data_IF_967426865910
#
_entry.id   IF_967426865910
#
_cell.length_a   1.000
_cell.length_b   1.000
_cell.length_c   1.000
_cell.angle_alpha   90.00
_cell.angle_beta   90.00
_cell.angle_gamma   90.00
#
_symmetry.space_group_name_H-M   'P 1'
#
loop_
_entity.id
_entity.type
_entity.pdbx_description
1 polymer ?
#
# COMPACT_ATOMS: atom_id res chain seq x y z
N UNK A 1 -21.55 -25.22 -18.03
CA UNK A 1 -21.90 -24.15 -17.14
C UNK A 1 -21.32 -22.75 -17.66
N UNK A 2 -22.67 -21.58 -17.92
CA UNK A 2 -22.48 -20.73 -18.86
C UNK A 2 -21.96 -19.50 -18.48
N UNK A 3 -21.47 -18.89 -19.66
CA UNK A 3 -20.66 -17.45 -19.33
C UNK A 3 -21.11 -16.99 -18.73
N UNK A 4 -22.51 -16.51 -19.02
CA UNK A 4 -23.48 -15.48 -17.69
C UNK A 4 -23.21 -15.85 -16.68
N UNK A 5 -22.94 -16.84 -15.95
CA UNK A 5 -22.76 -16.86 -14.47
C UNK A 5 -21.76 -16.60 -13.83
N UNK A 6 -20.55 -16.92 -14.66
CA UNK A 6 -18.83 -16.13 -13.92
C UNK A 6 -18.96 -14.71 -14.46
N UNK A 7 -19.24 -14.09 -15.48
CA UNK A 7 -19.91 -12.82 -15.34
C UNK A 7 -20.36 -11.97 -13.79
N UNK A 8 -21.51 -12.19 -13.89
CA UNK A 8 -22.24 -12.23 -12.94
C UNK A 8 -21.42 -12.49 -11.38
N UNK A 9 -21.09 -13.64 -11.23
CA UNK A 9 -19.88 -13.86 -9.59
C UNK A 9 -19.12 -13.38 -9.35
N UNK A 10 -18.26 -13.09 -10.40
CA UNK A 10 -17.00 -11.82 -10.73
C UNK A 10 -17.17 -10.61 -10.50
N UNK A 11 -18.42 -9.60 -11.09
CA UNK A 11 -19.16 -8.82 -11.01
C UNK A 11 -19.48 -8.18 -9.38
N UNK A 12 -20.11 -9.04 -8.65
CA UNK A 12 -20.88 -8.93 -7.40
C UNK A 12 -19.81 -9.44 -6.30
N UNK A 13 -18.41 -10.17 -6.59
CA UNK A 13 -17.60 -10.34 -5.57
C UNK A 13 -16.80 -9.15 -5.52
N UNK A 14 -16.24 -8.63 -6.88
CA UNK A 14 -15.75 -6.84 -6.91
C UNK A 14 -16.65 -5.67 -6.27
N UNK A 15 -17.86 -5.78 -6.69
CA UNK A 15 -18.71 -4.75 -6.06
C UNK A 15 -19.11 -4.85 -4.28
N UNK A 16 -19.35 -6.17 -4.41
CA UNK A 16 -19.49 -6.42 -2.51
C UNK A 16 -18.14 -6.37 -2.16
N UNK A 17 -17.12 -6.81 -2.57
CA UNK A 17 -15.67 -6.89 -1.53
C UNK A 17 -15.36 -5.45 -1.72
N UNK A 18 -15.21 -4.40 -2.91
CA UNK A 18 -14.30 -3.24 -3.05
C UNK A 18 -15.18 -2.62 -2.08
N UNK A 19 -16.62 -2.47 -2.18
CA UNK A 19 -18.11 -1.98 -1.40
C UNK A 19 -17.96 -1.97 -0.13
N UNK A 20 -17.32 -3.12 0.62
CA UNK A 20 -17.15 -3.49 2.17
C UNK A 20 -16.09 -3.01 2.47
N UNK A 21 -15.00 -3.42 1.62
CA UNK A 21 -13.59 -3.12 1.86
C UNK A 21 -13.87 -1.11 2.07
N UNK A 22 -14.06 -0.59 1.61
CA UNK A 22 -14.18 0.64 1.26
C UNK A 22 -15.10 0.84 2.73
N UNK A 23 -15.72 0.47 2.79
CA UNK A 23 -16.95 0.92 4.29
C UNK A 23 -16.52 0.00 5.11
N UNK A 24 -15.48 -1.03 5.11
CA UNK A 24 -14.95 -1.41 6.49
C UNK A 24 -13.69 -0.92 7.22
N UNK A 25 -13.00 -0.08 5.55
CA UNK A 25 -11.86 1.12 6.04
C UNK A 25 -12.62 2.32 6.54
N UNK A 26 -13.79 2.12 6.34
CA UNK A 26 -14.11 3.70 6.93
C UNK A 26 -15.10 3.86 7.76
N UNK A 27 -15.72 2.18 8.16
CA UNK A 27 -16.49 1.95 9.22
C UNK A 27 -15.82 1.28 10.95
N UNK A 28 -14.64 0.53 10.46
CA UNK A 28 -13.79 0.24 11.63
C UNK A 28 -12.95 1.44 11.92
N UNK A 29 -12.67 2.41 11.67
CA UNK A 29 -12.31 3.89 11.83
C UNK A 29 -13.98 4.45 12.62
N UNK A 30 -15.00 4.17 12.51
CA UNK A 30 -15.91 4.45 12.83
C UNK A 30 -17.10 3.34 14.22
N UNK A 31 -16.45 2.19 14.29
CA UNK A 31 -16.94 1.15 15.31
C UNK A 31 -15.31 0.58 16.30
N UNK A 32 -15.38 1.80 17.26
CA UNK A 32 -14.97 1.49 18.42
C UNK A 32 -15.93 0.77 19.55
N UNK A 33 -15.95 -0.50 19.13
CA UNK A 33 -16.45 -1.78 19.92
C UNK A 33 -15.56 -2.11 21.19
N UNK A 34 -15.86 -1.54 22.83
CA UNK A 34 -16.02 -2.43 23.39
C UNK A 34 -16.78 -1.64 24.74
N UNK A 35 -18.05 -2.15 24.73
CA UNK A 35 -18.60 -2.83 25.82
C UNK A 35 -18.06 -3.05 27.38
N UNK A 36 -19.07 -2.18 28.46
CA UNK A 36 -19.00 -2.42 29.35
C UNK A 36 -18.30 -3.74 30.37
N UNK A 37 -17.62 -3.90 30.59
CA UNK A 37 -16.95 -4.83 31.56
C UNK A 37 -16.73 -3.88 32.88
N UNK A 38 -16.79 -4.83 34.02
CA UNK A 38 -16.83 -4.51 35.33
C UNK A 38 -15.48 -4.49 35.78
N UNK A 39 -15.19 -2.83 36.77
CA UNK A 39 -13.95 -3.28 37.77
C UNK A 39 -13.35 -4.38 37.97
N UNK A 40 -12.01 -4.42 38.30
CA UNK A 40 -11.17 -4.87 39.46
C UNK A 40 -9.70 -4.78 39.13
N UNK A 41 -9.17 -3.84 40.33
CA UNK A 41 -8.11 -3.27 40.34
C UNK A 41 -6.69 -4.20 40.63
N UNK A 42 -6.22 -4.13 39.46
CA UNK A 42 -4.18 -5.28 39.83
C UNK A 42 -3.41 -4.39 39.11
N UNK A 43 -2.44 -3.95 40.06
CA UNK A 43 -1.08 -2.97 39.44
C UNK A 43 -0.25 -4.01 38.76
N UNK A 44 -0.33 -3.85 37.10
CA UNK A 44 0.63 -4.29 36.41
C UNK A 44 1.37 -2.78 35.51
N UNK A 45 2.57 -3.39 35.98
CA UNK A 45 3.65 -2.27 35.45
C UNK A 45 4.19 -2.53 34.40
N UNK A 46 4.15 -1.86 33.24
CA UNK A 46 4.82 -1.88 32.11
C UNK A 46 3.93 -2.71 30.85
N UNK A 47 2.66 -1.69 30.48
CA UNK A 47 1.89 -2.09 29.37
C UNK A 47 2.89 -0.53 28.46
N UNK A 48 3.79 -1.62 27.10
CA UNK A 48 3.95 -1.26 26.22
C UNK A 48 2.97 -0.57 25.69
N UNK A 49 2.45 0.72 25.75
CA UNK A 49 1.06 1.06 25.03
C UNK A 49 1.21 1.43 23.56
N UNK A 50 0.46 0.66 22.83
CA UNK A 50 0.81 0.74 21.49
C UNK A 50 -0.24 2.20 21.12
N UNK A 51 0.28 2.88 20.81
CA UNK A 51 -0.81 4.18 20.16
C UNK A 51 -1.16 3.64 18.96
N UNK A 52 -2.04 3.34 18.77
CA UNK A 52 -2.72 3.03 17.29
C UNK A 52 -3.01 4.11 16.55
N UNK A 53 -2.03 4.68 15.80
CA UNK A 53 -1.96 5.72 15.05
C UNK A 53 -2.66 5.46 13.37
N UNK A 54 -3.30 6.46 13.06
CA UNK A 54 -3.98 6.07 11.45
C UNK A 54 -2.54 5.29 10.54
N UNK A 55 -1.75 5.21 10.79
CA UNK A 55 -0.36 4.75 9.97
C UNK A 55 -0.47 3.45 10.12
N UNK A 56 -0.08 3.45 11.33
CA UNK A 56 -0.18 1.76 12.03
C UNK A 56 -1.27 0.85 11.65
N UNK A 57 -2.74 1.19 11.35
CA UNK A 57 -3.65 0.58 10.54
C UNK A 57 -3.78 0.57 9.09
N UNK A 58 -3.04 1.34 8.46
CA UNK A 58 -2.44 1.54 7.58
C UNK A 58 -1.43 0.37 6.82
N UNK A 59 -0.70 0.38 8.13
CA UNK A 59 0.63 -0.80 7.99
C UNK A 59 -0.11 -2.02 7.97
N UNK A 60 -1.18 -2.28 8.82
CA UNK A 60 -1.75 -3.93 9.51
C UNK A 60 -3.20 -4.08 8.45
N UNK A 61 -3.20 -3.18 7.54
CA UNK A 61 -4.40 -3.62 6.46
C UNK A 61 -3.55 -4.72 5.46
N UNK A 62 -2.21 -4.50 4.88
CA UNK A 62 -1.83 -5.75 3.61
C UNK A 62 -1.33 -6.61 4.47
N UNK A 63 -0.73 -6.73 5.29
CA UNK A 63 -0.75 -8.56 6.41
C UNK A 63 -2.00 -8.78 6.27
N UNK A 64 -3.24 -8.08 6.83
CA UNK A 64 -4.39 -8.76 6.88
C UNK A 64 -5.04 -9.40 5.32
N UNK A 65 -5.12 -8.61 4.60
CA UNK A 65 -5.52 -8.49 3.52
C UNK A 65 -4.66 -9.76 3.04
N UNK A 66 -3.44 -9.98 3.22
CA UNK A 66 -2.77 -11.20 2.91
C UNK A 66 -3.16 -12.43 3.74
N UNK A 67 -3.51 -12.16 4.36
CA UNK A 67 -3.90 -13.74 5.39
C UNK A 67 -5.38 -13.78 5.40
N UNK A 68 -6.15 -13.23 5.27
CA UNK A 68 -7.77 -12.99 4.38
C UNK A 68 -7.68 -13.60 3.10
N UNK A 69 -6.89 -13.28 1.81
CA UNK A 69 -6.85 -13.54 1.05
C UNK A 69 -6.54 -15.42 0.39
N UNK A 70 -5.75 -15.81 1.65
CA UNK A 70 -5.45 -17.49 1.14
C UNK A 70 -6.61 -17.90 1.44
N UNK A 71 -7.65 -18.44 1.99
CA UNK A 71 -8.87 -19.17 1.88
C UNK A 71 -9.16 -19.06 0.39
N UNK A 72 -9.34 -17.42 -0.11
CA UNK A 72 -9.53 -16.82 -1.29
C UNK A 72 -9.11 -17.51 -2.85
N UNK A 73 -7.60 -17.23 -2.48
CA UNK A 73 -6.67 -18.05 -3.14
C UNK A 73 -6.95 -19.38 -3.56
N UNK A 74 -6.86 -20.13 -2.78
CA UNK A 74 -7.11 -21.19 -2.96
C UNK A 74 -8.03 -21.71 -3.59
N UNK A 75 -9.30 -21.08 -3.56
CA UNK A 75 -11.06 -21.44 -4.03
C UNK A 75 -10.94 -21.03 -5.32
N UNK A 76 -10.50 -20.21 -5.91
CA UNK A 76 -10.53 -19.07 -7.17
C UNK A 76 -9.54 -19.25 -8.00
N UNK A 77 -8.42 -19.96 -7.49
CA UNK A 77 -6.86 -20.02 -8.42
C UNK A 77 -7.25 -20.63 -9.59
N UNK A 78 -8.46 -20.97 -10.19
CA UNK A 78 -8.68 -22.09 -11.45
C UNK A 78 -9.06 -20.72 -12.18
N UNK A 79 -9.77 -19.64 -11.79
CA UNK A 79 -9.92 -18.48 -12.55
C UNK A 79 -9.23 -17.47 -12.88
N UNK A 80 -7.86 -17.68 -12.64
CA UNK A 80 -6.57 -16.95 -12.59
C UNK A 80 -6.49 -16.14 -14.32
N UNK A 81 -6.46 -17.06 -14.96
CA UNK A 81 -6.48 -16.63 -16.53
C UNK A 81 -7.82 -15.99 -17.12
N UNK A 82 -8.77 -16.10 -16.56
CA UNK A 82 -10.04 -15.49 -16.36
C UNK A 82 -10.35 -14.08 -16.43
N UNK A 83 -9.42 -13.94 -14.99
CA UNK A 83 -9.32 -12.68 -13.90
C UNK A 83 -8.24 -12.11 -15.00
N UNK A 84 -7.01 -12.08 -15.22
CA UNK A 84 -6.38 -11.64 -15.71
C UNK A 84 -6.82 -10.67 -17.49
N UNK A 85 -7.84 -11.34 -17.83
CA UNK A 85 -8.32 -10.89 -19.21
C UNK A 85 -9.09 -9.78 -19.19
N UNK A 86 -10.04 -9.66 -17.84
CA UNK A 86 -10.87 -8.47 -17.30
C UNK A 86 -10.20 -6.84 -18.12
N UNK A 87 -11.05 -6.23 -18.86
CA UNK A 87 -10.49 -5.23 -18.70
C UNK A 87 -10.29 -3.83 -18.44
N UNK A 88 -10.68 -4.07 -16.69
CA UNK A 88 -10.68 -3.28 -15.83
C UNK A 88 -8.90 -3.73 -14.90
N UNK A 89 -8.87 -4.94 -14.85
CA UNK A 89 -7.72 -5.64 -14.47
C UNK A 89 -6.69 -5.50 -15.36
N UNK A 90 -6.63 -5.73 -16.78
CA UNK A 90 -5.79 -5.62 -17.51
C UNK A 90 -5.09 -3.80 -17.86
N UNK A 91 -6.28 -2.87 -17.03
CA UNK A 91 -5.67 -1.59 -17.66
C UNK A 91 -5.17 -1.35 -16.46
N UNK A 92 -5.57 -1.53 -14.66
CA UNK A 92 -4.84 -1.12 -13.85
C UNK A 92 -3.19 -1.72 -13.60
N UNK A 93 -3.59 -3.01 -13.90
CA UNK A 93 -1.81 -3.53 -14.49
C UNK A 93 -1.00 -2.76 -15.66
N UNK A 94 -1.61 -2.73 -16.76
CA UNK A 94 -0.79 -2.61 -17.87
C UNK A 94 -0.43 -0.68 -17.29
N UNK A 95 -1.59 0.26 -16.61
CA UNK A 95 -1.05 1.62 -16.75
C UNK A 95 -0.76 2.18 -15.40
N UNK A 96 -1.35 1.32 -14.66
CA UNK A 96 -0.85 1.71 -13.33
C UNK A 96 0.03 1.18 -12.21
N UNK A 97 0.52 0.29 -12.73
CA UNK A 97 1.51 -1.04 -11.86
C UNK A 97 2.66 -0.90 -12.91
N UNK A 98 2.35 -1.77 -13.96
CA UNK A 98 3.43 -2.59 -14.43
C UNK A 98 4.27 -1.27 -15.34
N UNK A 99 3.32 -0.68 -16.63
CA UNK A 99 4.48 0.60 -17.20
C UNK A 99 5.04 1.67 -16.82
N UNK A 100 4.30 2.51 -15.66
CA UNK A 100 4.14 3.60 -15.49
C UNK A 100 3.83 3.83 -13.65
N UNK A 101 4.09 2.63 -12.83
CA UNK A 101 3.72 2.55 -11.77
C UNK A 101 4.63 3.45 -10.75
N UNK A 102 6.13 3.04 -10.94
CA UNK A 102 7.26 3.95 -10.47
C UNK A 102 6.61 5.73 -10.88
N UNK A 103 6.23 5.60 -12.19
CA UNK A 103 6.27 7.43 -12.49
C UNK A 103 5.40 7.89 -11.91
N UNK A 104 4.07 7.25 -11.69
CA UNK A 104 3.10 7.62 -10.85
C UNK A 104 3.21 8.21 -9.24
N UNK A 105 3.81 7.19 -8.63
CA UNK A 105 4.52 7.23 -7.23
C UNK A 105 5.36 8.43 -7.07
N UNK A 106 6.65 8.41 -8.01
CA UNK A 106 7.29 9.24 -7.97
C UNK A 106 6.54 10.84 -8.28
N UNK A 107 5.88 10.90 -9.17
CA UNK A 107 5.03 12.39 -9.33
C UNK A 107 4.38 12.55 -8.29
N UNK A 108 3.70 11.46 -7.53
CA UNK A 108 2.27 11.84 -6.75
C UNK A 108 3.11 12.21 -5.50
N UNK A 109 4.68 11.45 -5.08
CA UNK A 109 5.24 11.54 -3.71
C UNK A 109 5.51 13.11 -3.70
N UNK A 110 6.06 13.56 -4.68
CA UNK A 110 6.87 14.86 -4.77
C UNK A 110 5.82 15.61 -4.81
N UNK A 111 4.76 15.67 -5.56
CA UNK A 111 3.53 16.50 -5.47
C UNK A 111 3.40 17.26 -4.04
N UNK A 112 3.22 15.68 -3.11
CA UNK A 112 2.72 15.74 -2.17
C UNK A 112 3.63 16.32 -1.11
N UNK A 113 4.35 15.87 -1.20
CA UNK A 113 5.63 16.97 -0.73
C UNK A 113 6.17 18.67 -0.58
N UNK A 114 5.82 18.64 -1.83
CA UNK A 114 5.77 20.11 -2.31
C UNK A 114 4.52 20.87 -1.97
N UNK A 115 3.02 20.09 -2.07
CA UNK A 115 1.87 21.08 -1.68
C UNK A 115 1.74 20.53 -0.05
N UNK A 116 1.89 19.59 0.49
CA UNK A 116 1.02 19.65 1.67
C UNK A 116 2.47 19.12 2.71
N UNK A 117 3.52 19.36 2.32
CA UNK A 117 4.29 19.39 3.73
C UNK A 117 5.37 20.30 3.82
N UNK A 118 5.80 20.80 2.42
CA UNK A 118 6.62 22.31 2.18
C UNK A 118 6.21 23.43 1.97
N UNK A 119 5.34 23.89 1.53
CA UNK A 119 4.90 25.35 1.37
C UNK A 119 4.14 26.16 2.89
N UNK A 120 4.08 25.07 3.71
CA UNK A 120 3.48 26.13 4.73
C UNK A 120 4.19 27.11 5.58
N UNK A 121 5.45 27.05 5.50
CA UNK A 121 6.77 27.56 6.40
C UNK A 121 8.29 26.89 5.48
N UNK A 122 9.04 27.73 5.37
CA UNK A 122 9.98 27.53 4.40
C UNK A 122 11.37 26.32 5.23
N UNK A 123 10.31 24.70 5.97
CA UNK A 123 11.32 23.73 6.69
C UNK A 123 11.89 23.04 6.10
N UNK A 124 13.22 23.22 5.95
CA UNK A 124 14.45 22.53 4.77
C UNK A 124 14.44 21.31 5.64
N UNK A 125 14.41 20.96 6.89
CA UNK A 125 14.50 19.76 7.09
C UNK A 125 13.57 18.55 7.01
N UNK A 126 12.13 19.17 7.18
CA UNK A 126 10.96 18.01 6.32
C UNK A 126 11.57 17.61 5.21
N UNK A 127 11.73 18.32 4.26
CA UNK A 127 12.41 18.31 2.67
C UNK A 127 13.19 17.31 2.68
N UNK A 128 14.34 17.65 3.32
CA UNK A 128 15.70 16.44 3.61
C UNK A 128 15.23 15.02 4.22
N UNK A 129 14.09 14.99 5.55
CA UNK A 129 13.67 13.93 5.53
C UNK A 129 12.75 13.43 4.60
N UNK A 130 11.55 13.53 4.02
CA UNK A 130 11.06 12.97 3.18
C UNK A 130 11.88 12.34 1.88
N UNK A 131 13.18 13.34 1.48
CA UNK A 131 14.16 12.87 0.63
C UNK A 131 14.45 11.70 0.72
N UNK A 132 15.28 11.61 2.05
CA UNK A 132 15.91 10.41 2.59
C UNK A 132 14.82 9.50 2.64
N UNK A 133 13.80 9.47 2.85
CA UNK A 133 13.00 8.38 2.45
C UNK A 133 12.83 7.83 1.74
N UNK A 134 12.38 8.63 0.63
CA UNK A 134 12.07 8.49 -1.03
C UNK A 134 13.21 6.97 -1.63
N UNK A 135 14.95 8.09 -1.38
CA UNK A 135 15.89 7.41 -1.83
C UNK A 135 16.21 6.28 -1.00
N UNK A 136 15.69 5.95 -0.15
CA UNK A 136 15.92 4.55 0.54
C UNK A 136 15.62 3.87 -0.22
N UNK A 137 13.43 4.14 -0.15
CA UNK A 137 12.54 3.42 -0.78
C UNK A 137 13.24 3.02 -2.27
N UNK A 138 13.77 3.85 -2.63
CA UNK A 138 13.95 3.60 -4.08
C UNK A 138 15.18 2.84 -4.58
N UNK A 139 16.44 2.95 -3.76
CA UNK A 139 17.29 1.77 -3.78
C UNK A 139 16.97 0.75 -3.36
N UNK A 140 15.94 0.21 -2.69
CA UNK A 140 15.53 -0.76 -1.67
C UNK A 140 14.63 -1.65 -3.11
N UNK A 141 13.91 -0.89 -3.72
CA UNK A 141 13.22 -1.28 -5.07
C UNK A 141 14.13 -1.93 -6.19
N UNK A 142 14.88 -0.84 -6.66
CA UNK A 142 16.03 -0.56 -7.30
C UNK A 142 17.13 -2.15 -7.59
N UNK A 143 16.97 -2.30 -6.24
CA UNK A 143 18.41 -3.07 -5.75
C UNK A 143 16.98 -4.76 -5.91
N UNK A 144 15.72 -4.68 -5.30
CA UNK A 144 15.73 -6.01 -5.44
C UNK A 144 14.96 -6.47 -6.84
N UNK A 145 14.35 -5.32 -7.98
CA UNK A 145 14.33 -5.48 -9.05
C UNK A 145 14.55 -5.47 -10.24
N UNK A 146 15.79 -4.33 -10.37
CA UNK A 146 16.78 -3.67 -11.29
C UNK A 146 18.30 -4.18 -11.41
N UNK A 147 19.12 -4.06 -10.23
CA UNK A 147 19.98 -4.23 -9.92
C UNK A 147 21.13 -4.01 -11.03
N UNK A 148 21.67 -2.91 -10.69
CA UNK A 148 22.51 -2.75 -11.31
C UNK A 148 24.47 -3.49 -11.79
N UNK A 149 24.43 -4.66 -10.95
CA UNK A 149 25.86 -5.60 -11.06
C UNK A 149 24.81 -7.02 -11.22
N UNK A 150 24.31 -6.87 -12.42
CA UNK A 150 24.22 -8.79 -12.56
C UNK A 150 22.43 -8.38 -12.82
N UNK A 151 21.91 -9.67 -12.25
CA UNK A 151 20.83 -10.02 -12.19
C UNK A 151 19.86 -9.43 -10.97
N UNK A 152 18.93 -9.45 -10.82
CA UNK A 152 18.29 -8.53 -9.63
C UNK A 152 18.18 -9.84 -8.83
N UNK A 153 17.95 -9.06 -7.46
CA UNK A 153 18.17 -10.14 -6.18
C UNK A 153 16.96 -11.09 -6.51
N UNK A 154 15.47 -10.58 -6.79
CA UNK A 154 14.21 -11.84 -7.26
C UNK A 154 14.59 -11.95 -8.12
N UNK A 155 14.90 -12.18 -9.33
CA UNK A 155 15.53 -13.64 -10.40
C UNK A 155 16.44 -14.38 -9.99
N UNK A 156 17.48 -14.02 -8.89
CA UNK A 156 18.25 -15.03 -8.51
C UNK A 156 18.14 -15.84 -7.32
N UNK A 157 16.86 -15.31 -6.55
CA UNK A 157 15.64 -15.99 -5.81
C UNK A 157 15.28 -17.05 -6.66
N UNK A 158 14.47 -16.69 -7.57
CA UNK A 158 13.97 -17.62 -8.44
C UNK A 158 14.48 -18.79 -9.25
N UNK A 159 15.97 -18.22 -9.63
CA UNK A 159 17.14 -19.10 -9.84
C UNK A 159 17.64 -20.11 -8.78
N UNK A 160 17.72 -19.75 -7.64
CA UNK A 160 18.14 -20.36 -6.85
C UNK A 160 16.73 -21.65 -6.52
N UNK A 161 15.60 -20.85 -6.53
CA UNK A 161 14.58 -21.82 -6.28
C UNK A 161 14.09 -22.91 -7.13
N UNK A 162 15.03 -22.62 -8.77
CA UNK A 162 15.18 -23.58 -9.37
C UNK A 162 14.28 -22.95 -11.05
N UNK A 163 14.30 -22.15 -11.29
CA UNK A 163 13.97 -21.27 -12.08
C UNK A 163 15.47 -21.91 -13.30
N UNK A 164 14.64 -21.89 -14.73
CA UNK A 164 15.24 -22.85 -15.45
C UNK A 164 15.35 -22.48 -16.77
N UNK A 165 16.00 -21.88 -17.93
CA UNK A 165 15.71 -21.62 -19.14
C UNK A 165 16.07 -23.32 -19.51
N UNK A 166 14.86 -23.20 -21.57
CA UNK A 166 15.18 -24.66 -22.29
C UNK A 166 16.39 -24.24 -22.92
N UNK A 167 17.24 -23.00 -23.44
CA UNK A 167 18.78 -23.24 -23.68
C UNK A 167 19.69 -23.37 -22.15
N UNK A 168 20.45 -24.57 -22.27
CA UNK A 168 21.73 -24.51 -21.20
C UNK A 168 22.15 -23.30 -21.06
N UNK A 169 22.90 -23.37 -20.03
CA UNK A 169 23.95 -22.41 -19.70
C UNK A 169 23.23 -20.83 -19.76
N UNK A 170 22.13 -20.37 -20.15
CA UNK A 170 21.08 -19.24 -19.68
C UNK A 170 20.49 -19.44 -18.27
N UNK A 171 21.40 -18.48 -17.59
CA UNK A 171 20.23 -18.40 -16.17
C UNK A 171 19.64 -17.40 -15.99
N UNK A 172 19.34 -16.46 -17.18
CA UNK A 172 18.73 -14.94 -16.58
C UNK A 172 17.38 -15.29 -18.23
N UNK A 173 16.24 -14.66 -17.42
CA UNK A 173 15.24 -14.76 -17.90
C UNK A 173 15.27 -14.05 -19.14
N UNK A 174 15.69 -12.41 -18.98
CA UNK A 174 15.61 -12.14 -20.49
C UNK A 174 16.25 -12.14 -21.34
N UNK A 175 17.76 -12.97 -21.02
CA UNK A 175 18.29 -13.63 -21.86
C UNK A 175 17.75 -14.77 -22.46
N UNK A 176 16.98 -15.72 -21.89
CA UNK A 176 16.63 -16.30 -22.10
C UNK A 176 15.72 -16.70 -23.43
N UNK A 177 14.65 -15.16 -23.14
CA UNK A 177 13.59 -14.91 -24.27
C UNK A 177 14.25 -14.32 -25.46
N UNK A 178 15.10 -13.65 -24.90
CA UNK A 178 16.02 -12.66 -26.16
C UNK A 178 16.96 -13.94 -27.04
N UNK A 179 17.08 -15.09 -26.90
CA UNK A 179 17.79 -16.56 -27.48
C UNK A 179 16.49 -17.13 -28.12
N UNK A 180 15.29 -16.87 -27.45
CA UNK A 180 14.41 -17.53 -28.11
C UNK A 180 14.08 -18.74 -27.22
N UNK A 181 14.24 -18.63 -26.16
CA UNK A 181 14.04 -19.83 -25.26
C UNK A 181 12.71 -19.62 -24.39
N UNK A 182 12.18 -20.90 -23.58
CA UNK A 182 11.32 -20.86 -22.80
C UNK A 182 11.72 -20.90 -21.48
N UNK A 183 11.64 -19.71 -20.21
CA UNK A 183 11.76 -19.54 -18.94
C UNK A 183 10.44 -20.52 -18.60
N UNK A 184 11.43 -21.29 -17.43
CA UNK A 184 10.25 -21.95 -16.38
C UNK A 184 10.48 -21.38 -15.26
N UNK A 185 9.71 -20.90 -14.56
CA UNK A 185 9.96 -20.58 -13.22
C UNK A 185 8.86 -21.00 -12.08
N UNK A 186 9.40 -21.95 -11.57
CA UNK A 186 8.57 -22.89 -10.25
C UNK A 186 8.65 -21.82 -9.13
N UNK A 187 8.95 -20.33 -8.98
CA UNK A 187 9.06 -19.41 -7.63
C UNK A 187 8.81 -18.11 -8.65
N UNK A 188 8.32 -17.25 -8.88
CA UNK A 188 8.40 -16.22 -9.28
C UNK A 188 7.77 -14.97 -7.93
N UNK A 189 8.73 -13.85 -7.65
CA UNK A 189 8.66 -13.39 -6.49
C UNK A 189 7.76 -12.35 -6.78
N UNK A 190 6.81 -12.02 -6.12
CA UNK A 190 5.84 -10.70 -6.38
C UNK A 190 6.19 -9.41 -6.51
N UNK A 191 7.22 -8.76 -7.79
CA UNK A 191 7.32 -7.41 -7.74
C UNK A 191 6.04 -6.71 -7.62
N UNK A 192 5.14 -6.72 -7.62
CA UNK A 192 3.93 -5.97 -7.97
C UNK A 192 3.41 -5.82 -6.42
N UNK A 193 3.46 -7.38 -5.27
CA UNK A 193 2.94 -6.87 -4.09
C UNK A 193 3.78 -6.21 -3.72
N UNK A 194 5.45 -6.35 -3.76
CA UNK A 194 6.78 -5.21 -2.80
C UNK A 194 6.05 -4.18 -3.15
N UNK A 195 6.41 -3.53 -4.84
CA UNK A 195 6.16 -2.38 -5.32
C UNK A 195 4.64 -1.70 -4.43
N UNK A 196 3.16 -2.26 -4.63
CA UNK A 196 2.11 -2.07 -4.15
C UNK A 196 2.20 -1.73 -2.92
N UNK A 197 3.02 -2.21 -1.86
CA UNK A 197 3.26 -2.03 -0.59
C UNK A 197 3.19 -0.87 -0.19
N UNK A 198 4.83 -0.81 -0.91
CA UNK A 198 6.18 -0.06 -0.46
C UNK A 198 5.51 1.45 -0.73
N UNK A 199 5.06 1.35 -1.83
CA UNK A 199 4.77 3.06 -2.94
C UNK A 199 3.52 3.32 -1.91
N UNK A 200 2.65 2.18 -1.61
CA UNK A 200 1.48 2.72 -0.97
C UNK A 200 1.61 3.43 0.02
N UNK A 201 2.40 2.85 1.10
CA UNK A 201 2.61 3.10 2.93
C UNK A 201 3.28 4.59 3.07
N UNK A 202 4.44 4.82 1.92
CA UNK A 202 5.08 5.71 1.73
C UNK A 202 3.81 7.09 1.51
N UNK A 203 3.07 7.15 0.66
CA UNK A 203 2.08 7.81 0.26
C UNK A 203 1.06 8.39 1.61
N UNK A 204 0.70 6.97 2.21
CA UNK A 204 -0.03 6.58 3.62
C UNK A 204 0.15 7.53 4.07
N UNK A 205 2.15 7.44 4.62
CA UNK A 205 2.84 8.37 5.69
C UNK A 205 2.27 9.68 5.38
N UNK A 206 2.70 9.80 4.50
CA UNK A 206 2.42 11.74 3.68
C UNK A 206 0.92 12.00 4.01
N UNK A 207 -0.05 11.71 3.80
CA UNK A 207 -1.44 12.06 3.54
C UNK A 207 -1.90 11.84 5.20
N UNK A 208 -1.11 11.04 5.72
CA UNK A 208 -2.05 10.58 7.41
C UNK A 208 -1.18 12.09 8.66
N UNK A 209 -0.06 12.13 8.00
CA UNK A 209 0.87 13.74 8.57
C UNK A 209 0.34 14.87 8.19
N UNK A 210 -0.04 15.24 7.37
CA UNK A 210 0.39 16.46 6.62
C UNK A 210 -1.63 16.77 5.79
N UNK A 211 -2.64 15.68 5.55
CA UNK A 211 -3.49 16.34 5.30
C UNK A 211 -4.42 16.86 6.06
N UNK A 212 -5.04 18.36 5.96
CA UNK A 212 -5.76 18.61 7.01
C UNK A 212 -7.04 18.38 7.52
N UNK A 213 -7.47 18.26 5.78
CA UNK A 213 -9.19 17.58 6.16
C UNK A 213 -9.37 16.37 7.04
N UNK A 214 -8.34 15.36 6.73
CA UNK A 214 -8.00 14.22 7.25
C UNK A 214 -7.92 13.89 8.73
N UNK A 215 -6.53 14.93 9.17
CA UNK A 215 -6.10 14.78 10.02
C UNK A 215 -7.55 15.97 11.32
N UNK A 216 -8.12 16.52 10.90
CA UNK A 216 -9.46 17.47 11.54
C UNK A 216 -10.49 15.97 11.90
N UNK A 217 -10.82 15.14 10.88
CA UNK A 217 -11.56 13.67 11.46
C UNK A 217 -10.48 13.10 12.16
N UNK A 218 -9.58 12.83 12.00
CA UNK A 218 -8.94 12.05 13.14
C UNK A 218 -8.61 12.78 14.53
N UNK A 219 -9.33 12.74 15.84
CA UNK A 219 -9.11 13.87 16.61
C UNK A 219 -7.60 14.23 16.92
N UNK A 220 -6.79 14.98 16.94
CA UNK A 220 -5.33 15.15 17.94
C UNK A 220 -5.72 13.89 19.17
N UNK A 221 -6.96 14.23 19.68
CA UNK A 221 -6.99 13.05 20.89
C UNK A 221 -6.99 11.79 20.60
N UNK A 222 -5.38 10.68 20.57
CA UNK A 222 -5.48 9.85 20.80
C UNK A 222 -6.36 9.22 21.78
N UNK A 223 -7.68 8.64 21.52
CA UNK A 223 -8.30 7.63 22.13
C UNK A 223 -7.88 7.05 23.14
N UNK A 224 -7.71 7.47 24.40
CA UNK A 224 -7.19 6.74 25.91
C UNK A 224 -8.61 6.48 25.82
N UNK A 225 -8.49 4.97 25.72
CA UNK A 225 -9.32 3.81 26.01
C UNK A 225 -9.29 3.97 27.25
N UNK A 226 -8.68 4.42 28.48
CA UNK A 226 -8.42 4.28 29.95
C UNK A 226 -9.02 5.71 30.61
N UNK A 227 -9.69 6.75 29.56
CA UNK A 227 -9.41 8.20 30.31
C UNK A 227 -10.59 9.00 29.00
N UNK A 228 -12.14 8.78 30.23
CA UNK A 228 -13.07 9.32 29.35
C UNK A 228 -13.08 11.29 29.48
N UNK A 229 -11.86 11.70 30.00
CA UNK A 229 -12.33 13.13 29.65
C UNK A 229 -11.70 13.63 27.95
N UNK A 230 -13.17 14.73 28.16
CA UNK A 230 -13.13 15.37 26.72
C UNK A 230 -12.34 16.75 27.15
N UNK A 231 -11.29 17.03 26.14
CA UNK A 231 -10.62 18.01 26.47
C UNK A 231 -10.92 18.95 25.50
N UNK A 232 -11.86 20.01 25.62
CA UNK A 232 -12.25 20.93 23.93
C UNK A 232 -10.76 21.87 24.18
N UNK A 233 -10.67 22.02 22.75
CA UNK A 233 -9.57 23.04 22.48
C UNK A 233 -10.65 24.68 22.02
N UNK A 234 -9.82 25.21 22.53
CA UNK A 234 -10.67 26.77 22.15
C UNK A 234 -10.44 27.61 20.62
N UNK A 235 -11.67 27.92 19.91
CA UNK A 235 -11.51 27.88 18.39
C UNK A 235 -11.41 29.56 18.85
N UNK A 236 -9.92 29.63 18.05
CA UNK A 236 -9.23 30.82 17.47
C UNK A 236 -10.01 31.15 15.95
N UNK A 237 -10.87 32.35 16.00
CA UNK A 237 -11.20 33.11 14.38
C UNK A 237 -10.31 34.16 14.32
N UNK A 238 -9.43 33.73 12.70
CA UNK A 238 -8.61 34.57 12.22
C UNK A 238 -9.35 34.71 10.74
N UNK A 239 -9.52 35.77 10.74
CA UNK A 239 -10.00 36.50 9.06
C UNK A 239 -8.86 37.27 8.09
N UNK A 240 -8.59 36.43 6.64
CA UNK A 240 -8.01 36.80 6.02
C UNK A 240 -7.60 35.76 4.35
N UNK A 241 -8.84 35.66 3.84
CA UNK A 241 -8.92 34.73 3.04
C UNK A 241 -9.12 35.76 1.69
N UNK A 242 -8.31 36.03 0.75
CA UNK A 242 -7.99 36.20 -0.57
C UNK A 242 -7.49 35.52 -1.73
N UNK A 243 -5.69 35.69 -0.90
CA UNK A 243 -4.67 34.97 -1.54
C UNK A 243 -4.63 33.34 -1.36
N UNK A 244 -5.05 33.01 -0.12
CA UNK A 244 -4.83 31.44 0.80
C UNK A 244 -5.79 30.55 0.51
N UNK A 245 -6.83 30.89 -0.75
CA UNK A 245 -7.41 29.68 -1.35
C UNK A 245 -7.12 28.70 -2.90
N UNK A 246 -6.57 29.76 -3.87
CA UNK A 246 -5.54 29.04 -4.56
C UNK A 246 -4.95 27.65 -3.90
N UNK A 247 -3.87 27.98 -3.55
CA UNK A 247 -3.09 27.16 -3.07
C UNK A 247 -3.88 25.49 -2.20
N UNK A 248 -4.42 26.33 -1.72
CA UNK A 248 -5.69 25.33 -0.83
C UNK A 248 -6.45 24.19 -1.76
N UNK A 249 -7.19 24.95 -2.68
CA UNK A 249 -7.77 23.89 -3.69
C UNK A 249 -7.11 22.98 -4.37
N UNK A 250 -5.86 23.62 -4.86
CA UNK A 250 -4.72 22.79 -5.74
C UNK A 250 -4.18 21.58 -4.61
N UNK A 251 -3.89 22.10 -3.59
CA UNK A 251 -3.56 21.06 -2.92
C UNK A 251 -4.59 19.84 -2.27
N UNK A 252 -5.85 20.37 -2.06
CA UNK A 252 -7.13 19.18 -1.71
C UNK A 252 -7.21 18.47 -3.58
N UNK A 253 -6.93 19.23 -4.23
CA UNK A 253 -7.10 18.15 -5.66
C UNK A 253 -6.34 17.18 -5.73
N UNK A 254 -4.43 17.38 -5.23
CA UNK A 254 -3.86 16.96 -5.12
C UNK A 254 -4.07 15.44 -4.19
N UNK A 255 -4.18 15.42 -2.79
CA UNK A 255 -4.82 14.63 -1.95
C UNK A 255 -5.73 14.07 -2.56
N UNK A 256 -6.63 14.43 -3.13
CA UNK A 256 -7.91 14.07 -3.93
C UNK A 256 -7.68 12.40 -4.67
N UNK A 257 -6.41 13.59 -5.99
CA UNK A 257 -5.88 11.97 -6.61
C UNK A 257 -4.77 11.58 -5.94
N UNK A 258 -4.59 11.82 -4.94
CA UNK A 258 -3.80 10.41 -4.47
C UNK A 258 -4.49 9.72 -3.53
N UNK A 259 -5.56 10.02 -3.00
CA UNK A 259 -6.56 8.63 -2.01
C UNK A 259 -6.79 7.98 -3.64
N UNK A 260 -7.66 8.54 -5.00
CA UNK A 260 -8.11 7.59 -5.74
C UNK A 260 -6.90 6.52 -6.24
N UNK A 261 -5.59 6.95 -6.60
CA UNK A 261 -4.58 6.22 -6.92
C UNK A 261 -4.34 4.98 -6.11
N UNK A 262 -4.50 5.42 -4.35
CA UNK A 262 -4.27 4.45 -3.60
C UNK A 262 -5.20 3.39 -3.44
N UNK A 263 -6.62 4.17 -3.57
CA UNK A 263 -7.27 3.11 -3.83
C UNK A 263 -7.41 2.32 -5.06
N UNK A 264 -6.41 2.52 -5.89
CA UNK A 264 -7.01 2.01 -7.25
C UNK A 264 -5.18 0.69 -7.38
N UNK A 265 -4.85 0.88 -6.81
CA UNK A 265 -3.34 0.36 -6.05
C UNK A 265 -3.99 -0.54 -5.27
N UNK A 266 -4.56 -0.16 -4.43
CA UNK A 266 -4.91 -1.24 -3.31
C UNK A 266 -6.10 -2.63 -3.71
N UNK A 267 -7.09 -2.22 -5.00
CA UNK A 267 -7.53 -2.99 -5.78
C UNK A 267 -7.13 -3.91 -6.04
N UNK A 268 -5.42 -3.45 -6.97
CA UNK A 268 -4.65 -4.18 -7.94
C UNK A 268 -4.53 -5.06 -6.55
N UNK A 269 -3.93 -4.73 -5.79
CA UNK A 269 -2.81 -4.88 -4.42
C UNK A 269 -4.07 -6.43 -4.26
N UNK A 270 -5.20 -6.21 -4.01
CA UNK A 270 -6.71 -7.44 -3.82
C UNK A 270 -6.37 -9.06 -4.68
N UNK A 271 -6.29 -7.87 -5.86
CA UNK A 271 -6.57 -8.89 -7.41
C UNK A 271 -4.78 -9.70 -7.09
N UNK A 272 -4.18 -9.25 -7.03
CA UNK A 272 -3.07 -9.77 -6.99
C UNK A 272 -2.47 -10.84 -5.67
N UNK A 273 -3.25 -10.37 -4.43
CA UNK A 273 -3.28 -11.39 -3.43
C UNK A 273 -4.30 -12.71 -3.56
N UNK A 274 -5.33 -12.55 -4.66
CA UNK A 274 -6.26 -13.88 -4.69
C UNK A 274 -5.94 -14.63 -5.97
N UNK A 275 -5.68 -13.55 -6.64
CA UNK A 275 -5.77 -14.16 -8.03
C UNK A 275 -4.41 -14.73 -8.53
N UNK A 276 -3.36 -13.85 -8.52
CA UNK A 276 -1.87 -14.30 -8.76
C UNK A 276 -0.79 -14.71 -8.33
N UNK A 277 0.68 -15.42 -8.56
CA UNK A 277 1.32 -15.50 -7.76
C UNK A 277 0.83 -16.98 -6.56
N UNK A 278 1.99 -17.77 -6.09
CA UNK A 278 1.64 -18.78 -4.85
C UNK A 278 1.91 -18.14 -3.50
N UNK A 279 1.15 -18.70 -2.40
CA UNK A 279 1.03 -18.42 -1.47
C UNK A 279 2.65 -17.81 -0.76
N UNK A 280 3.76 -18.52 -1.11
CA UNK A 280 5.17 -17.91 -0.74
C UNK A 280 5.51 -17.10 -1.52
N UNK A 281 5.14 -17.09 -2.79
CA UNK A 281 6.10 -15.73 -3.73
C UNK A 281 5.10 -13.98 -2.81
N UNK A 282 3.84 -14.20 -2.53
CA UNK A 282 3.24 -13.51 -1.89
C UNK A 282 4.32 -13.18 -1.12
N UNK A 283 4.26 -13.64 0.31
CA UNK A 283 4.65 -13.64 1.62
C UNK A 283 6.16 -13.32 1.07
N UNK A 284 7.50 -13.24 0.57
CA UNK A 284 8.34 -12.64 -0.06
C UNK A 284 7.75 -11.67 -0.30
N UNK A 285 6.92 -10.97 -1.53
CA UNK A 285 6.58 -9.57 -1.71
C UNK A 285 6.32 -9.08 -0.30
N UNK A 286 5.44 -9.56 0.57
CA UNK A 286 4.90 -9.00 1.38
C UNK A 286 6.17 -8.44 2.58
N UNK A 287 6.83 -8.76 2.65
CA UNK A 287 8.02 -8.80 3.85
C UNK A 287 8.93 -7.62 3.28
N UNK A 288 9.46 -8.18 1.53
CA UNK A 288 9.88 -7.11 1.17
C UNK A 288 9.12 -5.62 0.89
N UNK A 289 8.17 -5.53 0.77
CA UNK A 289 7.23 -4.22 0.51
C UNK A 289 7.13 -3.61 2.07
N UNK A 290 7.33 -4.32 3.05
CA UNK A 290 6.95 -4.04 4.45
C UNK A 290 8.13 -3.00 5.03
N UNK A 291 9.59 -3.79 4.33
CA UNK A 291 10.98 -3.53 5.07
C UNK A 291 10.84 -1.75 5.01
N UNK A 292 10.86 -1.51 4.07
CA UNK A 292 11.18 -0.17 4.02
C UNK A 292 10.39 0.72 5.03
N UNK A 293 9.08 0.76 4.87
CA UNK A 293 7.55 1.51 5.94
C UNK A 293 8.02 1.06 7.35
N UNK A 294 8.31 0.12 8.15
CA UNK A 294 8.51 -0.32 8.93
C UNK A 294 10.04 0.45 9.35
N UNK A 295 10.95 0.25 8.98
CA UNK A 295 12.45 0.91 9.24
C UNK A 295 12.02 2.11 9.17
N UNK A 296 11.40 2.97 8.62
CA UNK A 296 11.19 4.38 8.51
C UNK A 296 10.89 4.66 10.36
N UNK A 297 9.99 4.17 10.94
CA UNK A 297 9.45 4.25 12.15
C UNK A 297 11.11 4.36 12.92
N UNK A 298 12.24 4.27 12.57
CA UNK A 298 13.87 3.66 13.21
C UNK A 298 14.54 5.02 12.84
N UNK A 299 14.19 5.92 11.78
CA UNK A 299 14.84 6.58 11.28
C UNK A 299 14.48 7.76 12.00
N UNK A 300 15.07 8.38 12.50
CA UNK A 300 15.04 9.77 13.17
C UNK A 300 15.71 10.75 12.21
#
# INVERSE_FOLDING_TARGET
MTLVHVTRVGFVFMRVFVFWLVVLIFRCAFLGICSNILTTTHNCKMSTRYKLTPYNISLLIYPTVYIGSIPLTLLLKQYNKYIGQVFLVRFLEQYLVSNNGYLWFTTLYWLLVAFSAYLPDTNKDILIFYTKIYLINTIWIVILLEWFFGSPIFERISVIAGATCSIRGIYREYACERSGGVWTDPFDSSSHYTYLISSSLLIWSLLLNHVTWISGYFPNHVIDLENSNRYTVPYSNTTGDTKMDSNRTLRTIIEVIAVLILVMWFISFTITSVFFHTIPEKFVGLLCGLFVPIVLKYIK
#
